data_IF_056657922855
#
_entry.id   IF_056657922855
#
_cell.length_a   1.000
_cell.length_b   1.000
_cell.length_c   1.000
_cell.angle_alpha   90.00
_cell.angle_beta   90.00
_cell.angle_gamma   90.00
#
_symmetry.space_group_name_H-M   'P 1'
#
loop_
_entity.id
_entity.type
_entity.pdbx_description
1 polymer ?
#
# COMPACT_ATOMS: atom_id res chain seq x y z
N UNK A 1 -20.19 -8.29 2.86
CA UNK A 1 -19.57 -9.45 3.08
C UNK A 1 -19.16 -9.48 4.25
N UNK A 2 -19.46 -10.82 4.95
CA UNK A 2 -19.21 -11.14 6.05
C UNK A 2 -20.66 -10.36 7.52
N UNK A 3 -21.35 -11.42 8.11
CA UNK A 3 -22.22 -10.94 9.09
C UNK A 3 -21.40 -10.37 10.01
N UNK A 4 -22.07 -9.07 11.02
CA UNK A 4 -21.35 -8.39 11.95
C UNK A 4 -20.54 -8.73 12.97
N UNK A 5 -21.07 -10.35 13.45
CA UNK A 5 -21.09 -11.28 14.41
C UNK A 5 -19.45 -11.82 13.77
N UNK A 6 -19.65 -12.38 12.73
CA UNK A 6 -18.16 -12.64 12.19
C UNK A 6 -16.92 -11.76 12.01
N UNK A 7 -17.64 -10.58 11.96
CA UNK A 7 -16.31 -9.78 11.47
C UNK A 7 -15.50 -9.84 12.19
N UNK A 8 -14.83 -10.23 13.93
CA UNK A 8 -14.38 -9.73 14.56
C UNK A 8 -13.13 -10.99 14.75
N UNK A 9 -13.90 -12.27 14.15
CA UNK A 9 -13.37 -13.62 14.26
C UNK A 9 -12.36 -13.25 13.09
N UNK A 10 -13.18 -13.09 12.22
CA UNK A 10 -11.83 -13.30 10.67
C UNK A 10 -11.08 -12.26 10.27
N UNK A 11 -11.26 -11.23 11.22
CA UNK A 11 -10.06 -9.75 11.00
C UNK A 11 -9.03 -10.83 12.24
N UNK A 12 -9.36 -11.52 13.71
CA UNK A 12 -8.61 -12.14 14.38
C UNK A 12 -7.64 -13.30 13.23
N UNK A 13 -8.11 -14.35 12.39
CA UNK A 13 -7.61 -15.41 11.80
C UNK A 13 -6.96 -14.60 10.86
N UNK A 14 -7.32 -13.46 10.04
CA UNK A 14 -6.51 -12.62 9.38
C UNK A 14 -5.25 -12.25 9.72
N UNK A 15 -5.06 -11.59 10.97
CA UNK A 15 -3.91 -11.17 11.65
C UNK A 15 -3.08 -12.06 11.74
N UNK A 16 -3.34 -13.33 11.71
CA UNK A 16 -2.46 -14.76 12.60
C UNK A 16 -1.71 -15.20 11.14
N UNK A 17 -2.42 -14.99 10.35
CA UNK A 17 -2.14 -15.91 8.95
C UNK A 17 -1.25 -14.84 7.99
N UNK A 18 -1.88 -13.38 8.08
CA UNK A 18 -1.21 -12.52 7.32
C UNK A 18 0.56 -12.56 7.43
N UNK A 19 1.10 -12.62 6.23
CA UNK A 19 2.37 -11.90 5.64
C UNK A 19 2.83 -11.17 5.05
N UNK A 20 1.98 -10.14 4.09
CA UNK A 20 2.28 -9.34 3.78
C UNK A 20 1.22 -9.42 2.57
N UNK A 21 0.74 -7.26 2.52
CA UNK A 21 0.04 -7.06 1.31
C UNK A 21 0.46 -6.17 0.37
N UNK A 22 0.43 -7.22 -1.21
CA UNK A 22 1.18 -6.00 -2.38
C UNK A 22 0.45 -5.69 -3.06
N UNK A 23 -0.07 -4.24 -3.60
CA UNK A 23 -1.17 -3.65 -4.15
C UNK A 23 -0.40 -3.31 -5.56
N UNK A 24 -1.03 -3.25 -6.50
CA UNK A 24 -0.31 -2.90 -7.54
C UNK A 24 -0.89 -2.25 -8.68
N UNK A 25 -0.67 -1.24 -9.04
CA UNK A 25 -0.97 -0.50 -10.44
C UNK A 25 -0.24 -0.04 -11.33
N UNK A 26 -0.51 -0.33 -12.52
CA UNK A 26 0.30 -0.65 -14.16
C UNK A 26 -0.01 0.87 -14.84
N UNK A 27 0.98 1.47 -14.54
CA UNK A 27 0.63 2.64 -14.95
C UNK A 27 1.92 2.93 -16.94
N UNK A 28 1.32 4.10 -17.55
CA UNK A 28 2.04 3.73 -18.80
C UNK A 28 3.44 4.43 -18.61
N UNK A 29 4.07 3.96 -19.37
CA UNK A 29 5.98 4.07 -19.10
C UNK A 29 6.15 5.10 -20.30
N UNK A 30 7.18 6.05 -20.13
CA UNK A 30 7.75 6.91 -20.93
C UNK A 30 8.35 6.43 -21.85
N UNK A 31 8.19 6.44 -22.69
CA UNK A 31 9.03 5.74 -24.12
C UNK A 31 8.28 4.25 -24.50
N UNK A 32 7.20 4.16 -23.96
CA UNK A 32 6.45 2.97 -24.29
C UNK A 32 6.52 1.81 -23.14
N UNK A 33 5.27 1.07 -22.89
CA UNK A 33 4.87 -0.19 -22.59
C UNK A 33 4.38 0.40 -20.96
N UNK A 34 4.82 -0.87 -19.90
CA UNK A 34 4.11 -0.37 -18.69
C UNK A 34 4.79 -0.34 -17.19
N UNK A 35 4.56 -0.16 -16.11
CA UNK A 35 5.71 -0.01 -15.45
C UNK A 35 4.34 -0.22 -14.46
N UNK A 36 4.93 -1.27 -13.25
CA UNK A 36 4.43 -1.32 -11.99
C UNK A 36 4.68 -0.31 -11.03
N UNK A 37 3.64 0.30 -10.15
CA UNK A 37 4.12 1.13 -8.83
C UNK A 37 3.07 -0.24 -7.87
N UNK A 38 3.77 -0.26 -6.86
CA UNK A 38 3.64 -1.25 -5.40
C UNK A 38 3.23 -0.55 -4.50
N UNK A 39 2.07 -0.58 -3.49
CA UNK A 39 2.06 -0.79 -2.22
C UNK A 39 2.67 -1.47 -1.56
N UNK A 40 3.17 -1.79 -0.12
CA UNK A 40 3.75 -2.84 -0.08
C UNK A 40 3.32 -2.86 1.60
N UNK A 41 2.96 -3.27 2.06
CA UNK A 41 2.45 -3.38 3.63
C UNK A 41 3.35 -5.02 3.79
N UNK A 42 4.08 -5.24 5.31
CA UNK A 42 3.94 -6.48 6.12
C UNK A 42 3.44 -6.77 7.12
N UNK A 43 3.34 -7.93 7.06
CA UNK A 43 2.85 -8.56 8.15
C UNK A 43 3.68 -8.52 9.66
N UNK A 44 3.60 -7.65 10.29
CA UNK A 44 4.41 -7.10 11.28
C UNK A 44 3.20 -7.69 12.88
N UNK A 45 4.35 -7.57 13.75
CA UNK A 45 3.22 -7.40 15.00
C UNK A 45 2.21 -6.53 15.46
N UNK A 46 3.34 -5.22 14.88
CA UNK A 46 2.27 -3.97 14.64
C UNK A 46 0.32 -3.78 13.94
N UNK A 47 1.15 -4.16 12.69
CA UNK A 47 -0.07 -4.22 11.76
C UNK A 47 -0.84 -5.30 12.13
N UNK A 48 -0.85 -6.75 12.56
CA UNK A 48 -1.65 -7.66 12.88
C UNK A 48 -2.29 -6.98 14.37
N UNK A 49 -1.58 -6.00 14.95
CA UNK A 49 -2.24 -5.81 16.42
C UNK A 49 -3.90 -4.62 15.62
N UNK A 50 -3.18 -3.49 14.46
CA UNK A 50 -4.02 -3.03 14.00
C UNK A 50 -5.37 -3.74 13.18
N UNK A 51 -5.39 -4.57 12.89
CA UNK A 51 -6.14 -5.85 12.12
C UNK A 51 -7.30 -5.79 13.58
N UNK A 52 -6.95 -6.89 14.39
CA UNK A 52 -7.51 -6.95 15.45
C UNK A 52 -8.54 -5.36 15.91
N UNK A 53 -8.00 -4.72 16.13
CA UNK A 53 -8.33 -3.77 16.84
C UNK A 53 -9.18 -2.43 15.73
N UNK A 54 -9.25 -3.31 14.46
CA UNK A 54 -10.38 -2.41 13.45
C UNK A 54 -9.68 -1.08 13.36
N UNK A 55 -8.30 -0.84 13.46
CA UNK A 55 -7.25 0.42 12.95
C UNK A 55 -6.35 0.56 11.86
N UNK A 56 -7.59 -0.04 10.96
CA UNK A 56 -7.23 -0.15 9.43
C UNK A 56 -6.58 1.70 8.98
N UNK A 57 -7.08 2.57 9.47
CA UNK A 57 -6.64 3.77 9.22
C UNK A 57 -5.14 4.09 9.58
N UNK A 58 -4.39 3.35 10.63
CA UNK A 58 -3.53 3.90 11.08
C UNK A 58 -2.08 2.70 10.35
N UNK A 59 -2.89 2.10 9.25
CA UNK A 59 -1.76 0.97 9.14
C UNK A 59 -1.03 2.14 7.79
N UNK A 60 -1.97 2.57 7.22
CA UNK A 60 -1.18 4.06 6.31
C UNK A 60 0.19 4.47 7.18
N UNK A 61 -0.01 5.00 8.50
CA UNK A 61 1.53 5.67 8.55
C UNK A 61 2.30 4.38 9.11
N UNK A 62 2.25 3.44 9.59
CA UNK A 62 2.67 2.42 9.89
C UNK A 62 3.80 1.92 8.14
N UNK A 63 2.79 1.62 7.17
CA UNK A 63 3.69 1.40 5.88
C UNK A 63 4.60 2.51 5.53
N UNK A 64 3.99 4.03 6.14
CA UNK A 64 5.16 4.77 5.78
C UNK A 64 6.18 4.92 6.55
N UNK A 65 5.90 4.50 8.14
CA UNK A 65 7.37 4.18 8.72
C UNK A 65 8.14 3.07 8.47
N UNK A 66 7.79 2.15 7.82
CA UNK A 66 8.09 0.59 7.46
C UNK A 66 8.82 0.57 6.84
N UNK A 67 9.80 1.68 6.04
CA UNK A 67 10.60 1.16 5.15
C UNK A 67 11.89 0.16 5.24
N UNK A 68 12.29 0.31 6.59
CA UNK A 68 13.51 -0.56 7.07
C UNK A 68 12.89 -2.62 6.42
N UNK A 69 11.56 -2.60 6.69
CA UNK A 69 10.91 -3.89 6.58
C UNK A 69 10.53 -3.80 5.28
N UNK A 70 10.99 -3.10 3.99
CA UNK A 70 10.66 -3.51 2.91
C UNK A 70 9.11 -2.83 2.55
N UNK A 71 8.53 -1.97 3.70
CA UNK A 71 6.99 -1.49 3.33
C UNK A 71 7.28 -0.11 2.21
N UNK A 72 6.34 0.00 1.89
CA UNK A 72 6.33 1.34 1.15
C UNK A 72 4.59 1.68 0.73
N UNK A 73 4.63 2.64 0.45
CA UNK A 73 2.96 3.13 0.20
C UNK A 73 3.44 3.95 -1.58
N UNK A 74 2.01 3.85 -1.97
CA UNK A 74 1.69 3.70 -3.44
C UNK A 74 2.63 5.06 -3.46
N UNK A 75 2.49 6.43 -3.21
CA UNK A 75 3.06 7.56 -3.69
C UNK A 75 4.81 7.63 -3.12
N UNK A 76 4.86 6.77 -2.32
CA UNK A 76 6.51 6.45 -2.34
C UNK A 76 7.33 6.05 -3.59
N UNK A 77 6.17 4.71 -4.25
CA UNK A 77 6.56 3.96 -5.32
C UNK A 77 6.68 5.48 -6.71
N UNK A 78 5.58 5.80 -7.01
CA UNK A 78 4.98 6.81 -7.55
C UNK A 78 6.29 8.03 -7.83
N UNK A 79 6.36 8.49 -6.61
CA UNK A 79 7.44 9.28 -6.58
C UNK A 79 8.92 8.99 -7.57
N UNK A 80 9.55 8.07 -6.70
CA UNK A 80 10.63 7.62 -7.17
C UNK A 80 10.76 7.20 -9.01
N UNK A 81 8.92 6.48 -9.15
CA UNK A 81 9.50 6.07 -10.61
C UNK A 81 9.47 7.26 -11.37
N UNK A 82 8.65 8.54 -10.89
CA UNK A 82 8.75 9.91 -11.53
C UNK A 82 10.12 10.36 -11.46
N UNK A 83 10.76 10.14 -10.47
CA UNK A 83 12.15 10.90 -9.95
C UNK A 83 13.35 9.98 -11.16
N UNK A 84 12.22 9.05 -11.23
CA UNK A 84 13.65 7.89 -12.33
C UNK A 84 13.17 8.20 -14.15
N UNK A 85 12.14 9.15 -13.93
CA UNK A 85 11.62 9.13 -15.40
C UNK A 85 10.66 8.05 -15.91
N UNK A 86 10.02 7.25 -15.80
CA UNK A 86 9.82 6.24 -16.11
C UNK A 86 8.61 6.42 -16.07
N UNK A 87 7.71 7.49 -14.98
CA UNK A 87 5.98 7.75 -15.19
C UNK A 87 6.64 9.24 -15.50
N UNK A 88 5.40 10.00 -16.20
CA UNK A 88 5.13 11.56 -15.91
C UNK A 88 4.55 12.01 -14.99
N UNK A 89 4.56 13.01 -14.38
CA UNK A 89 3.94 13.80 -13.13
C UNK A 89 2.49 13.44 -13.12
N UNK A 90 1.75 13.80 -14.51
CA UNK A 90 -0.02 13.41 -14.68
C UNK A 90 -0.16 12.22 -14.66
N UNK A 91 0.72 11.03 -14.27
CA UNK A 91 0.56 9.65 -14.71
C UNK A 91 0.42 9.34 -13.25
N UNK A 92 1.12 10.04 -12.39
CA UNK A 92 1.36 9.90 -11.15
C UNK A 92 0.57 10.13 -10.62
N UNK A 93 -0.36 11.50 -10.51
CA UNK A 93 -1.07 12.10 -10.35
C UNK A 93 -2.52 11.24 -10.05
N UNK A 94 -2.87 10.60 -11.36
CA UNK A 94 -4.12 9.93 -11.69
C UNK A 94 -3.82 9.06 -10.53
N UNK A 95 -2.89 8.24 -9.83
CA UNK A 95 -2.88 7.16 -9.23
C UNK A 95 -2.26 7.25 -7.43
N UNK A 96 -1.94 8.39 -7.45
CA UNK A 96 -1.57 9.16 -6.05
C UNK A 96 -2.64 8.87 -5.04
N UNK A 97 -2.12 8.99 -3.42
CA UNK A 97 -3.24 8.88 -2.56
C UNK A 97 -3.11 10.52 -2.47
N UNK A 98 -2.48 11.25 -1.82
CA UNK A 98 -2.35 12.71 -2.45
C UNK A 98 -2.19 13.00 -3.87
N UNK A 99 -2.56 13.69 -4.63
CA UNK A 99 -2.31 13.87 -5.72
C UNK A 99 -1.05 15.02 -5.70
N UNK A 100 -1.57 16.19 -4.89
CA UNK A 100 -0.62 17.34 -4.40
C UNK A 100 0.66 17.15 -4.61
N UNK A 101 0.86 16.51 -4.11
CA UNK A 101 2.56 15.74 -4.10
C UNK A 101 3.22 15.69 -5.26
N UNK A 102 2.71 15.85 -6.73
CA UNK A 102 3.45 15.47 -7.69
C UNK A 102 3.13 16.40 -8.84
#
# INVERSE_FOLDING_TARGET
MFPAQEKSMIRSMLSESLHAVVSQALLKKVGGGRVAAHEIMMGTPAIRNLIREDKVAQMYSSIQTGGSMGMQTLDMCLADLVKKGLITRESARERAKVPDNF
#
